data_IF_486143353807
#
_entry.id   IF_486143353807
#
_cell.length_a   1.000
_cell.length_b   1.000
_cell.length_c   1.000
_cell.angle_alpha   90.00
_cell.angle_beta   90.00
_cell.angle_gamma   90.00
#
_symmetry.space_group_name_H-M   'P 1'
#
loop_
_entity.id
_entity.type
_entity.pdbx_description
1 polymer ?
#
# COMPACT_ATOMS: atom_id res chain seq x y z
N UNK A 1 -19.81 -9.81 -6.06
CA UNK A 1 -19.35 -11.34 -5.06
C UNK A 1 -18.12 -11.53 -5.28
N UNK A 2 -17.60 -11.27 -3.59
CA UNK A 2 -15.93 -11.77 -3.26
C UNK A 2 -15.78 -13.33 -4.41
N UNK A 3 -14.89 -13.64 -5.13
CA UNK A 3 -14.80 -15.14 -5.59
C UNK A 3 -14.48 -15.93 -4.22
N UNK A 4 -15.04 -16.74 -3.81
CA UNK A 4 -14.57 -17.86 -3.04
C UNK A 4 -13.49 -18.19 -2.91
N UNK A 5 -12.22 -18.40 -4.39
CA UNK A 5 -11.13 -18.44 -4.50
C UNK A 5 -9.85 -17.53 -4.00
N UNK A 6 -9.97 -16.54 -4.23
CA UNK A 6 -9.27 -15.67 -3.51
C UNK A 6 -8.62 -15.46 -2.49
N UNK A 7 -9.63 -15.32 -1.34
CA UNK A 7 -9.22 -16.11 -0.19
C UNK A 7 -8.25 -17.00 0.05
N UNK A 8 -8.71 -18.12 -0.10
CA UNK A 8 -7.79 -19.64 -0.53
C UNK A 8 -6.62 -19.36 -1.25
N UNK A 9 -6.54 -19.04 -1.91
CA UNK A 9 -5.35 -18.16 -2.80
C UNK A 9 -4.61 -17.08 -2.17
N UNK A 10 -5.20 -16.69 -1.58
CA UNK A 10 -4.57 -16.08 -0.33
C UNK A 10 -3.82 -16.71 0.70
N UNK A 11 -4.31 -17.42 1.32
CA UNK A 11 -3.78 -18.23 2.33
C UNK A 11 -2.62 -19.12 1.77
N UNK A 12 -2.59 -20.02 0.33
CA UNK A 12 -1.85 -20.32 -0.12
C UNK A 12 -0.26 -19.93 -0.65
N UNK A 13 -1.02 -18.23 -0.63
CA UNK A 13 0.10 -17.73 -1.07
C UNK A 13 1.48 -17.48 -0.03
N UNK A 14 0.41 -16.89 1.78
CA UNK A 14 0.94 -16.81 2.40
C UNK A 14 1.82 -17.84 3.04
N UNK A 15 0.72 -19.18 2.99
CA UNK A 15 1.45 -20.59 3.37
C UNK A 15 3.07 -20.34 2.53
N UNK A 16 2.81 -20.39 1.37
CA UNK A 16 4.26 -20.68 0.34
C UNK A 16 5.65 -19.47 0.97
N UNK A 17 5.10 -18.64 1.07
CA UNK A 17 5.80 -17.01 1.55
C UNK A 17 6.27 -17.52 2.65
N UNK A 18 5.68 -18.39 4.00
CA UNK A 18 6.07 -18.73 5.85
C UNK A 18 7.12 -19.48 5.15
N UNK A 19 6.95 -20.86 4.05
CA UNK A 19 7.83 -22.17 3.52
C UNK A 19 9.34 -21.31 3.25
N UNK A 20 8.86 -21.09 1.96
CA UNK A 20 10.15 -19.68 1.36
C UNK A 20 10.77 -19.47 2.46
N UNK A 21 10.17 -18.14 3.26
CA UNK A 21 11.45 -17.84 4.55
C UNK A 21 11.65 -18.20 5.22
N UNK A 22 11.52 -19.57 5.81
CA UNK A 22 12.14 -20.48 6.69
C UNK A 22 13.22 -20.71 6.23
N UNK A 23 13.14 -21.60 4.93
CA UNK A 23 14.18 -22.21 3.97
C UNK A 23 15.22 -20.87 4.15
N UNK A 24 15.01 -19.92 3.86
CA UNK A 24 16.50 -18.63 3.97
C UNK A 24 16.98 -18.01 5.40
N UNK A 25 16.43 -18.86 6.07
CA UNK A 25 15.83 -18.33 7.79
C UNK A 25 15.82 -17.04 7.98
N UNK A 26 14.60 -16.92 7.29
CA UNK A 26 13.55 -15.58 7.38
C UNK A 26 12.50 -16.11 8.26
N UNK A 27 11.96 -15.10 8.73
CA UNK A 27 10.31 -15.63 8.76
C UNK A 27 9.08 -14.80 8.78
N UNK A 28 7.97 -15.24 8.08
CA UNK A 28 6.64 -14.26 8.14
C UNK A 28 6.06 -14.07 9.71
N UNK A 29 5.86 -12.76 9.43
CA UNK A 29 5.09 -12.16 10.95
C UNK A 29 3.62 -12.16 10.32
N UNK A 30 2.44 -13.05 10.71
CA UNK A 30 1.31 -12.42 10.75
C UNK A 30 0.38 -12.45 11.81
N UNK A 31 -0.39 -11.10 12.27
CA UNK A 31 -0.70 -10.48 13.06
C UNK A 31 -2.26 -11.27 13.05
N UNK A 32 -2.94 -10.81 14.13
CA UNK A 32 -4.18 -11.31 14.38
C UNK A 32 -5.03 -10.61 13.68
N UNK A 33 -6.00 -10.86 12.75
CA UNK A 33 -7.44 -10.67 11.77
C UNK A 33 -7.54 -9.55 12.44
N UNK A 34 -8.83 -8.79 11.63
CA UNK A 34 -9.46 -8.09 12.34
C UNK A 34 -10.85 -8.51 12.14
N UNK A 35 -12.09 -7.72 12.86
CA UNK A 35 -13.12 -8.36 13.21
C UNK A 35 -14.08 -7.61 11.54
N UNK A 36 -15.11 -8.07 11.34
CA UNK A 36 -15.54 -7.51 10.05
C UNK A 36 -16.74 -6.16 10.82
N UNK A 37 -16.54 -5.61 11.88
CA UNK A 37 -17.20 -4.06 12.68
C UNK A 37 -15.70 -3.61 12.38
N UNK A 38 -14.43 -4.37 12.86
CA UNK A 38 -13.33 -3.07 12.80
C UNK A 38 -12.89 -2.64 11.38
N UNK A 39 -12.98 -3.75 9.87
CA UNK A 39 -12.74 -3.49 9.12
C UNK A 39 -14.07 -2.63 8.18
N UNK A 40 -15.24 -2.83 8.32
CA UNK A 40 -16.23 -1.57 8.09
C UNK A 40 -16.09 -0.42 8.77
N UNK A 41 -15.51 0.28 10.21
CA UNK A 41 -15.09 1.52 10.19
C UNK A 41 -13.65 1.78 9.85
N UNK A 42 -12.68 1.27 9.04
CA UNK A 42 -11.71 1.82 8.40
C UNK A 42 -12.09 3.36 7.96
N UNK A 43 -12.76 3.40 7.04
CA UNK A 43 -13.16 4.78 6.22
C UNK A 43 -13.54 5.72 7.42
N UNK A 44 -14.04 5.44 8.50
CA UNK A 44 -14.30 6.18 9.66
C UNK A 44 -13.71 6.60 10.43
N UNK A 45 -12.11 5.74 10.78
CA UNK A 45 -10.85 5.74 11.75
C UNK A 45 -10.35 7.56 10.63
N UNK A 46 -10.25 7.10 9.29
CA UNK A 46 -9.25 8.35 8.83
C UNK A 46 -10.50 9.25 8.87
N UNK A 47 -11.68 9.87 8.97
CA UNK A 47 -12.21 11.04 9.56
C UNK A 47 -12.12 11.19 10.73
N UNK A 48 -11.53 10.44 11.57
CA UNK A 48 -10.75 11.34 12.56
C UNK A 48 -9.39 12.20 12.44
N UNK A 49 -9.14 12.41 11.78
CA UNK A 49 -8.15 13.20 11.45
C UNK A 49 -7.37 14.70 12.17
N UNK A 50 -6.96 14.75 12.92
CA UNK A 50 -6.97 15.79 13.98
C UNK A 50 -6.62 17.07 12.81
N UNK A 51 -5.72 17.14 11.85
CA UNK A 51 -5.04 18.60 11.10
C UNK A 51 -5.75 18.96 10.18
N UNK A 52 -5.85 19.82 9.90
CA UNK A 52 -6.70 20.53 8.29
C UNK A 52 -5.89 20.04 7.46
N UNK A 53 -6.71 19.47 6.37
CA UNK A 53 -6.03 19.22 5.20
C UNK A 53 -6.86 19.82 4.14
N UNK A 54 -5.82 19.84 2.60
CA UNK A 54 -6.30 20.87 1.90
C UNK A 54 -7.19 20.59 1.45
N UNK A 55 -7.80 19.13 1.21
CA UNK A 55 -9.18 18.85 0.57
C UNK A 55 -9.70 17.72 1.75
N UNK A 56 -10.67 18.05 2.18
CA UNK A 56 -11.63 17.22 3.08
C UNK A 56 -11.69 15.99 2.69
N UNK A 57 -11.23 14.74 3.66
CA UNK A 57 -11.16 13.33 3.64
C UNK A 57 -13.18 12.78 3.71
N UNK A 58 -13.47 11.84 2.59
CA UNK A 58 -14.70 11.87 2.76
C UNK A 58 -14.93 9.55 2.71
N UNK A 59 -15.37 9.68 3.86
CA UNK A 59 -15.24 8.75 3.90
C UNK A 59 -16.02 7.44 3.16
N UNK A 60 -17.27 8.21 2.26
CA UNK A 60 -17.29 7.20 1.00
C UNK A 60 -16.21 7.08 -0.30
N UNK A 61 -15.78 8.04 -0.02
CA UNK A 61 -14.40 7.52 -1.11
C UNK A 61 -13.03 6.53 -0.86
N UNK A 62 -13.72 6.18 0.66
CA UNK A 62 -12.77 4.83 0.69
C UNK A 62 -13.65 3.74 1.07
N UNK A 63 -13.84 2.87 -0.10
CA UNK A 63 -14.62 1.66 0.28
C UNK A 63 -13.61 0.92 0.32
N UNK A 64 -13.46 -0.18 0.92
CA UNK A 64 -12.24 -1.48 1.45
C UNK A 64 -12.02 -2.07 0.44
N UNK A 65 -11.06 -2.37 -0.27
CA UNK A 65 -11.34 -3.46 -1.54
C UNK A 65 -11.78 -4.87 -1.42
N UNK A 66 -12.27 -5.12 -1.79
CA UNK A 66 -13.02 -6.79 -1.41
C UNK A 66 -11.43 -7.77 -1.32
N UNK A 67 -10.33 -7.67 -2.07
CA UNK A 67 -8.96 -8.54 -2.07
C UNK A 67 -8.70 -8.24 -0.43
N UNK A 68 -8.06 -6.91 -0.89
CA UNK A 68 -7.83 -6.04 0.74
C UNK A 68 -8.41 -6.71 2.01
N UNK A 69 -9.89 -6.25 1.91
CA UNK A 69 -10.56 -6.79 3.20
C UNK A 69 -10.82 -8.60 3.34
N UNK A 70 -10.88 -9.10 2.24
CA UNK A 70 -10.57 -10.88 2.52
C UNK A 70 -8.84 -10.88 3.37
N UNK A 71 -8.01 -10.26 2.92
CA UNK A 71 -6.53 -10.31 3.62
C UNK A 71 -6.82 -9.42 5.25
N UNK A 72 -7.46 -8.62 5.47
CA UNK A 72 -7.80 -7.67 6.83
C UNK A 72 -8.43 -8.48 8.12
N UNK A 73 -9.60 -9.69 7.13
CA UNK A 73 -10.35 -10.66 7.76
C UNK A 73 -9.36 -11.83 8.11
N UNK A 74 -8.36 -12.34 7.50
CA UNK A 74 -7.23 -12.94 8.03
C UNK A 74 -5.88 -13.01 8.90
N UNK A 75 -5.88 -11.33 8.48
CA UNK A 75 -4.08 -10.74 9.30
C UNK A 75 -4.63 -9.15 9.08
N UNK A 76 -4.27 -8.57 10.19
CA UNK A 76 -4.18 -6.77 9.89
C UNK A 76 -3.13 -6.43 10.10
N UNK A 77 -1.84 -7.22 9.80
CA UNK A 77 -1.16 -7.21 9.35
C UNK A 77 0.19 -8.12 9.13
N UNK A 78 0.50 -8.58 7.92
CA UNK A 78 1.65 -9.36 7.48
C UNK A 78 3.24 -9.04 7.13
N UNK A 79 3.98 -9.05 7.43
CA UNK A 79 5.52 -9.21 6.89
C UNK A 79 6.83 -9.80 7.53
N UNK A 80 7.55 -9.50 6.15
CA UNK A 80 8.66 -10.17 6.51
C UNK A 80 9.84 -9.82 6.78
N UNK A 81 10.87 -10.88 8.20
CA UNK A 81 11.45 -9.92 8.98
C UNK A 81 12.84 -11.11 8.36
N UNK A 82 13.90 -10.36 8.65
CA UNK A 82 15.49 -11.34 8.27
C UNK A 82 16.13 -10.76 9.26
N UNK A 83 17.54 -11.24 9.35
CA UNK A 83 18.67 -10.29 10.13
C UNK A 83 19.69 -10.11 9.42
N UNK A 84 20.12 -9.70 8.74
CA UNK A 84 21.42 -8.85 8.09
C UNK A 84 22.30 -9.30 8.78
N UNK A 85 22.90 -8.67 10.21
CA UNK A 85 23.79 -8.90 11.19
C UNK A 85 23.69 -9.93 11.87
N UNK A 86 22.76 -10.67 11.93
CA UNK A 86 22.36 -12.06 12.87
C UNK A 86 22.09 -11.33 13.93
N UNK A 87 22.00 -10.08 14.48
CA UNK A 87 21.77 -9.86 15.96
C UNK A 87 20.41 -9.33 16.29
N UNK A 88 19.33 -8.62 15.29
CA UNK A 88 18.30 -8.40 15.40
C UNK A 88 17.12 -8.68 14.14
N UNK A 89 15.96 -8.85 15.02
CA UNK A 89 15.01 -9.07 13.14
C UNK A 89 14.62 -7.83 12.90
N UNK A 90 14.77 -7.25 11.72
CA UNK A 90 14.41 -6.42 10.81
C UNK A 90 13.46 -6.44 9.94
N UNK A 91 12.29 -5.90 9.73
CA UNK A 91 11.54 -5.81 8.76
C UNK A 91 11.84 -5.57 6.98
N UNK A 92 11.92 -6.74 6.35
CA UNK A 92 11.95 -6.50 4.82
C UNK A 92 10.90 -5.45 4.41
N UNK A 93 10.91 -4.37 4.18
CA UNK A 93 10.29 -2.91 3.79
C UNK A 93 9.55 -3.44 2.90
N UNK A 94 10.00 -4.12 1.37
CA UNK A 94 9.26 -4.33 0.61
C UNK A 94 7.96 -5.18 0.52
N UNK A 95 8.12 -5.94 1.65
CA UNK A 95 7.12 -6.99 2.37
C UNK A 95 6.22 -6.81 3.47
N UNK A 96 5.97 -5.60 3.68
CA UNK A 96 5.32 -4.89 4.64
C UNK A 96 4.07 -4.69 4.54
N UNK A 97 2.63 -5.39 4.88
CA UNK A 97 1.72 -5.18 4.90
C UNK A 97 1.29 -4.71 6.03
N UNK A 98 -0.04 -3.77 6.36
CA UNK A 98 -0.42 -3.17 7.16
C UNK A 98 -2.19 -2.79 7.34
N UNK A 99 -2.51 -2.59 8.06
CA UNK A 99 -4.07 -2.40 8.10
C UNK A 99 -4.10 -0.91 8.15
N UNK A 100 -4.97 0.33 7.42
CA UNK A 100 -4.98 1.63 7.85
C UNK A 100 -5.02 1.94 8.64
N UNK A 101 -4.54 3.09 9.18
CA UNK A 101 -4.04 4.00 10.45
C UNK A 101 -4.60 5.49 10.41
N UNK A 102 -4.18 6.14 11.24
CA UNK A 102 -4.61 7.79 10.68
C UNK A 102 -3.68 8.42 9.82
N UNK A 103 -2.69 7.98 10.32
CA UNK A 103 -1.13 8.07 9.53
C UNK A 103 -1.18 7.61 7.90
N UNK A 104 -2.29 6.55 7.54
CA UNK A 104 -2.46 6.23 6.15
C UNK A 104 -2.87 7.22 5.29
N UNK A 105 -3.06 8.06 5.84
CA UNK A 105 -3.83 9.77 5.03
C UNK A 105 -1.95 10.18 4.64
N UNK A 106 -1.80 9.94 3.37
CA UNK A 106 -0.53 10.50 2.58
C UNK A 106 -0.52 12.13 2.93
N UNK A 107 -1.48 12.85 3.30
CA UNK A 107 -1.45 13.95 3.76
C UNK A 107 -0.47 14.11 4.82
N UNK A 108 -0.78 13.33 5.74
CA UNK A 108 0.40 14.09 6.56
C UNK A 108 1.74 14.21 6.31
N UNK A 109 1.90 14.24 4.84
CA UNK A 109 2.91 14.99 4.03
C UNK A 109 2.95 16.64 3.39
N UNK A 110 1.64 16.31 3.22
CA UNK A 110 1.05 17.64 2.38
C UNK A 110 0.27 18.65 3.33
N UNK A 111 1.07 19.55 3.89
CA UNK A 111 -0.11 20.25 5.02
C UNK A 111 -1.11 21.41 4.26
N UNK A 112 -2.11 21.76 4.35
CA UNK A 112 -2.73 22.82 4.00
C UNK A 112 -1.82 24.20 3.77
N UNK A 113 -2.13 24.77 2.81
CA UNK A 113 -1.40 25.71 1.69
C UNK A 113 -0.13 24.99 1.49
N UNK A 114 0.39 24.05 1.14
CA UNK A 114 1.40 23.02 0.26
C UNK A 114 0.80 23.76 -1.21
N UNK A 115 1.77 24.41 -1.95
CA UNK A 115 1.83 24.88 -3.49
C UNK A 115 2.77 24.47 -4.46
N UNK A 116 2.15 23.95 -5.64
CA UNK A 116 3.14 23.58 -6.28
C UNK A 116 2.84 24.83 -7.67
N UNK A 117 3.51 25.58 -8.50
CA UNK A 117 3.41 25.98 -9.45
C UNK A 117 1.80 27.26 -9.39
N UNK A 118 2.34 28.03 -8.24
CA UNK A 118 1.45 29.05 -7.06
C UNK A 118 -0.30 28.05 -7.23
N UNK A 119 -0.17 26.80 -7.11
CA UNK A 119 -1.72 26.03 -6.83
C UNK A 119 -1.45 25.17 -5.50
N UNK A 120 -2.64 25.33 -4.96
CA UNK A 120 -2.41 24.13 -3.63
C UNK A 120 -2.68 22.91 -4.24
N UNK A 121 -1.90 21.54 -3.18
CA UNK A 121 -2.09 20.98 -3.93
C UNK A 121 -2.60 19.67 -2.13
N UNK A 122 -3.14 18.36 -2.92
CA UNK A 122 -3.72 17.50 -1.97
C UNK A 122 -2.93 16.08 -2.31
N UNK A 123 -2.78 14.88 -1.30
CA UNK A 123 -2.47 14.00 -1.68
C UNK A 123 -3.42 12.88 -0.65
N UNK A 124 -4.44 13.76 0.01
CA UNK A 124 -5.64 12.96 0.63
C UNK A 124 -6.55 11.76 0.27
N UNK A 125 -6.66 11.95 -1.44
CA UNK A 125 -7.34 11.22 -2.00
C UNK A 125 -6.37 9.42 -2.03
N UNK A 126 -5.14 9.76 -1.56
CA UNK A 126 -4.13 8.09 -1.69
C UNK A 126 -4.31 8.12 0.00
N UNK A 127 -4.64 6.48 0.31
CA UNK A 127 -4.39 5.78 1.66
C UNK A 127 -3.16 4.65 1.77
N UNK A 128 -2.29 4.78 2.15
CA UNK A 128 -1.15 3.85 1.87
C UNK A 128 -1.62 2.41 2.87
N UNK A 129 -1.40 1.44 2.74
CA UNK A 129 -1.47 0.33 2.93
C UNK A 129 -0.04 -0.51 3.32
N UNK A 130 1.36 -0.21 2.69
CA UNK A 130 2.14 -1.17 2.22
C UNK A 130 3.12 -0.53 2.23
N UNK A 131 4.74 -0.58 2.67
CA UNK A 131 5.70 0.12 2.32
C UNK A 131 6.09 -0.44 1.11
N UNK A 132 6.69 0.20 0.24
CA UNK A 132 7.51 -0.15 -1.15
C UNK A 132 8.89 -0.21 -0.68
N UNK A 133 9.33 1.01 -0.35
CA UNK A 133 10.77 0.95 0.07
C UNK A 133 11.60 0.74 -0.96
N UNK A 134 11.42 0.87 -2.69
CA UNK A 134 12.42 0.48 -3.17
C UNK A 134 13.54 1.59 -3.69
N UNK A 135 14.21 1.63 -3.09
CA UNK A 135 15.13 2.44 -2.85
C UNK A 135 15.02 3.85 -1.78
N UNK A 136 14.05 3.78 -1.90
CA UNK A 136 13.36 5.56 -1.37
C UNK A 136 12.93 5.21 0.46
N UNK A 137 13.52 5.30 1.31
CA UNK A 137 12.99 4.83 2.77
C UNK A 137 11.44 5.21 3.12
N UNK A 138 11.18 6.34 2.29
CA UNK A 138 9.41 6.69 2.38
C UNK A 138 8.11 6.16 1.71
N UNK A 139 9.11 5.55 0.14
CA UNK A 139 7.64 4.93 -1.08
C UNK A 139 6.89 4.21 -0.03
N UNK A 140 5.45 4.36 -0.35
CA UNK A 140 4.41 3.52 0.23
C UNK A 140 3.72 3.13 -1.44
N UNK A 141 2.95 1.78 -0.92
CA UNK A 141 2.06 1.88 -1.95
C UNK A 141 0.42 2.21 -1.53
N UNK A 142 -0.34 2.56 -2.23
CA UNK A 142 -1.28 3.62 -1.40
C UNK A 142 -3.12 2.85 -2.70
N UNK A 143 -3.72 3.03 -1.82
CA UNK A 143 -5.22 2.56 -2.54
C UNK A 143 -5.43 4.30 -2.99
N UNK A 144 -5.68 4.67 -4.53
CA UNK A 144 -6.31 5.34 -4.84
C UNK A 144 -7.77 6.01 -5.22
N UNK A 145 -8.11 6.76 -4.24
CA UNK A 145 -9.82 6.86 -3.66
C UNK A 145 -10.60 7.91 -5.28
N UNK A 146 -9.78 8.75 -5.72
CA UNK A 146 -10.97 9.58 -6.72
C UNK A 146 -11.46 9.34 -8.03
N UNK A 147 -11.24 7.64 -8.18
CA UNK A 147 -12.24 6.76 -8.97
C UNK A 147 -12.78 5.92 -8.11
N UNK A 148 -14.30 5.63 -8.73
CA UNK A 148 -15.38 4.65 -8.47
C UNK A 148 -14.67 3.20 -8.14
N UNK A 149 -15.02 2.23 -7.17
CA UNK A 149 -13.97 1.18 -7.04
C UNK A 149 -14.60 0.13 -8.49
N UNK A 150 -13.79 -0.45 -9.42
CA UNK A 150 -13.83 -1.54 -10.64
C UNK A 150 -14.53 -2.68 -10.03
N UNK A 151 -15.50 -3.05 -10.06
CA UNK A 151 -15.69 -4.66 -9.50
C UNK A 151 -15.28 -4.74 -8.33
N UNK A 152 -15.46 -3.96 -7.10
CA UNK A 152 -15.76 -3.87 -6.16
C UNK A 152 -13.72 -3.99 -5.03
N UNK A 153 -12.93 -3.15 -6.34
CA UNK A 153 -11.46 -2.76 -6.19
C UNK A 153 -11.15 -1.79 -6.28
N UNK A 154 -10.13 -0.68 -5.82
CA UNK A 154 -9.26 0.15 -6.17
C UNK A 154 -7.78 0.21 -6.69
N UNK A 155 -7.50 0.83 -7.74
CA UNK A 155 -6.55 0.70 -7.97
C UNK A 155 -5.29 1.32 -6.91
N UNK A 156 -4.31 0.80 -7.46
CA UNK A 156 -2.61 0.87 -6.63
C UNK A 156 -1.93 1.97 -7.34
N UNK A 157 -1.18 2.48 -6.34
CA UNK A 157 -0.19 3.84 -6.71
C UNK A 157 0.70 4.07 -5.81
N UNK A 158 2.08 3.65 -6.43
CA UNK A 158 3.29 3.94 -5.82
C UNK A 158 3.47 5.32 -5.10
N UNK A 159 3.38 5.91 -3.97
CA UNK A 159 3.90 6.85 -3.44
C UNK A 159 5.19 6.79 -3.61
N UNK A 160 5.96 7.93 -4.31
CA UNK A 160 7.24 8.14 -4.06
C UNK A 160 8.08 9.33 -3.42
N UNK A 161 8.54 8.96 -2.16
CA UNK A 161 8.61 10.21 -1.18
C UNK A 161 10.01 11.64 -1.63
N UNK A 162 10.99 10.89 -2.78
CA UNK A 162 12.08 11.53 -3.22
C UNK A 162 11.40 12.88 -4.19
N UNK A 163 10.07 12.38 -4.58
CA UNK A 163 9.14 13.36 -5.03
C UNK A 163 8.05 14.02 -4.36
N UNK A 164 7.89 14.69 -3.43
CA UNK A 164 6.93 14.19 -2.63
C UNK A 164 5.58 15.17 -3.06
N UNK A 165 5.45 15.67 -4.38
CA UNK A 165 4.10 16.14 -5.16
C UNK A 165 3.55 15.64 -6.43
N UNK A 166 5.04 14.66 -7.18
CA UNK A 166 4.58 14.51 -8.02
C UNK A 166 3.39 13.04 -8.53
N UNK A 167 3.00 12.34 -7.40
CA UNK A 167 1.42 11.62 -7.00
C UNK A 167 0.45 12.37 -6.47
N UNK A 168 0.74 13.68 -6.37
CA UNK A 168 -0.54 14.42 -5.97
C UNK A 168 -1.15 15.41 -6.94
N UNK A 169 -2.26 15.69 -6.77
CA UNK A 169 -3.32 16.69 -7.30
C UNK A 169 -3.22 17.91 -6.65
N UNK A 170 -3.76 18.73 -7.63
CA UNK A 170 -3.77 20.09 -7.40
C UNK A 170 -5.50 20.51 -7.34
N UNK A 171 -6.20 21.05 -6.25
CA UNK A 171 -6.81 21.43 -4.89
C UNK A 171 -8.20 21.69 -6.01
N UNK A 172 -8.00 22.75 -7.24
CA UNK A 172 -8.82 23.74 -7.36
C UNK A 172 -9.69 22.72 -8.89
N UNK A 173 -8.75 22.51 -9.82
CA UNK A 173 -9.36 21.19 -10.93
C UNK A 173 -8.85 19.46 -10.51
N UNK A 174 -8.31 19.19 -9.81
CA UNK A 174 -7.91 17.49 -9.42
C UNK A 174 -7.30 17.04 -10.35
N UNK A 175 -6.77 18.13 -11.51
CA UNK A 175 -5.52 17.46 -12.19
C UNK A 175 -4.38 16.61 -11.37
N UNK A 176 -3.49 16.07 -12.19
CA UNK A 176 -2.22 15.41 -11.61
C UNK A 176 -1.48 16.73 -11.74
N UNK A 177 -0.52 16.48 -10.67
CA UNK A 177 0.47 17.31 -10.29
C UNK A 177 1.66 17.12 -11.77
N UNK A 178 2.18 16.17 -12.00
CA UNK A 178 2.45 15.67 -13.57
C UNK A 178 2.15 14.82 -14.26
N UNK A 179 1.00 15.96 -14.91
CA UNK A 179 0.90 15.43 -16.38
C UNK A 179 1.37 14.21 -17.17
N UNK A 180 2.42 14.06 -16.75
CA UNK A 180 3.43 12.95 -17.97
C UNK A 180 3.46 11.41 -17.13
N UNK A 181 3.94 12.14 -15.49
CA UNK A 181 4.42 11.27 -14.80
C UNK A 181 2.81 10.35 -14.04
N UNK A 182 1.84 10.34 -14.25
CA UNK A 182 1.14 9.21 -13.86
C UNK A 182 2.16 8.11 -14.66
N UNK A 183 3.28 7.56 -13.55
CA UNK A 183 4.22 6.31 -13.58
C UNK A 183 2.88 5.40 -13.37
N UNK A 184 2.34 4.99 -13.94
CA UNK A 184 1.12 3.55 -13.69
C UNK A 184 0.68 3.63 -12.75
N UNK A 185 -0.69 3.44 -12.45
CA UNK A 185 -1.73 2.52 -11.75
C UNK A 185 -0.68 1.15 -11.66
N UNK A 186 0.33 0.69 -10.81
CA UNK A 186 0.88 -0.45 -10.50
C UNK A 186 0.07 -1.47 -10.89
N UNK A 187 -1.06 -1.55 -10.21
CA UNK A 187 -1.75 -2.66 -10.56
C UNK A 187 -3.25 -2.60 -10.37
N UNK A 188 -4.40 -2.86 -11.26
CA UNK A 188 -6.05 -2.28 -10.89
C UNK A 188 -6.64 -3.12 -9.05
N UNK A 189 -5.57 -3.84 -8.61
CA UNK A 189 -6.12 -4.33 -7.31
C UNK A 189 -5.15 -5.21 -6.35
N UNK A 190 -5.50 -5.04 -4.75
CA UNK A 190 -4.77 -5.46 -4.28
C UNK A 190 -4.50 -6.81 -4.44
N UNK A 191 -5.39 -8.03 -5.03
CA UNK A 191 -5.03 -9.18 -4.86
C UNK A 191 -3.83 -9.60 -6.25
N UNK A 192 -3.79 -8.50 -7.23
CA UNK A 192 -3.10 -8.80 -8.78
C UNK A 192 -1.15 -8.27 -7.74
N UNK A 193 -1.34 -6.63 -7.09
CA UNK A 193 0.05 -6.78 -6.46
C UNK A 193 0.29 -7.46 -5.82
N UNK A 194 -0.28 -7.91 -4.44
CA UNK A 194 0.00 -9.12 -3.85
C UNK A 194 0.66 -10.28 -4.43
N UNK A 195 -0.21 -11.10 -5.05
CA UNK A 195 0.21 -11.81 -5.93
C UNK A 195 1.55 -11.93 -7.10
N UNK A 196 1.73 -10.68 -7.51
CA UNK A 196 3.27 -10.00 -8.15
C UNK A 196 3.97 -10.25 -6.85
N UNK A 197 4.33 -9.39 -5.77
CA UNK A 197 4.68 -9.29 -4.52
C UNK A 197 5.55 -10.40 -4.41
N UNK A 198 4.46 -11.57 -3.78
CA UNK A 198 4.31 -12.49 -3.74
C UNK A 198 5.87 -13.88 -4.52
N UNK A 199 5.31 -13.43 -6.09
CA UNK A 199 6.11 -13.60 -7.22
C UNK A 199 7.44 -13.35 -7.01
N UNK A 200 7.55 -11.90 -7.05
CA UNK A 200 8.88 -10.92 -7.20
C UNK A 200 9.68 -11.11 -6.35
N UNK A 201 9.26 -11.44 -4.92
CA UNK A 201 10.17 -11.71 -3.48
C UNK A 201 10.97 -12.83 -3.56
N UNK A 202 9.67 -14.05 -4.21
CA UNK A 202 10.69 -15.20 -4.66
C UNK A 202 11.77 -15.80 -5.25
N UNK A 203 11.83 -14.60 -6.64
CA UNK A 203 12.77 -14.82 -7.34
C UNK A 203 13.90 -15.38 -7.25
N UNK A 204 14.84 -16.58 -7.25
CA UNK A 204 15.90 -16.83 -7.23
C UNK A 204 16.88 -15.89 -7.95
N UNK A 205 17.00 -15.59 -8.93
CA UNK A 205 17.64 -14.39 -9.68
C UNK A 205 17.69 -12.86 -9.15
N UNK A 206 17.10 -12.47 -8.43
CA UNK A 206 16.92 -11.71 -7.66
C UNK A 206 17.70 -11.22 -6.61
N UNK A 207 18.63 -10.10 -6.00
CA UNK A 207 19.40 -9.73 -4.74
C UNK A 207 18.40 -9.00 -4.24
N UNK A 208 17.40 -9.42 -2.96
CA UNK A 208 16.65 -8.63 -2.12
C UNK A 208 17.19 -7.48 -1.55
N UNK A 209 18.39 -7.23 -1.16
CA UNK A 209 18.85 -6.36 -0.73
C UNK A 209 18.72 -5.02 -1.65
N UNK A 210 19.18 -5.36 -2.91
CA UNK A 210 18.82 -4.39 -4.47
C UNK A 210 17.00 -3.89 -4.64
N UNK A 211 17.22 -2.99 -3.56
CA UNK A 211 15.88 -2.80 -3.61
C UNK A 211 14.98 -2.10 -4.78
N UNK A 212 15.71 -1.44 -5.49
CA UNK A 212 15.64 -0.89 -6.88
C UNK A 212 15.39 -1.83 -7.69
N UNK A 213 15.84 -2.85 -7.96
CA UNK A 213 15.89 -4.25 -8.57
C UNK A 213 14.81 -4.84 -8.13
N UNK A 214 14.45 -5.13 -7.09
CA UNK A 214 12.95 -5.39 -6.79
C UNK A 214 11.40 -4.38 -6.90
N UNK A 215 11.83 -3.37 -6.89
CA UNK A 215 10.84 -2.01 -7.59
C UNK A 215 10.99 -2.05 -8.97
N UNK A 216 11.64 -2.56 -9.99
CA UNK A 216 11.38 -2.68 -11.34
C UNK A 216 11.18 -3.56 -11.67
N UNK A 217 11.67 -4.63 -10.98
CA UNK A 217 10.75 -6.23 -11.18
C UNK A 217 9.27 -5.96 -10.34
N UNK A 218 8.80 -5.34 -9.59
CA UNK A 218 7.06 -5.11 -8.92
C UNK A 218 6.95 -4.15 -10.38
N UNK A 219 7.25 -3.39 -11.19
CA UNK A 219 6.66 -2.62 -12.12
C UNK A 219 6.53 -3.30 -13.73
N UNK A 220 7.13 -4.12 -13.92
CA UNK A 220 7.73 -4.88 -15.09
C UNK A 220 6.24 -6.45 -15.54
#
# INVERSE_FOLDING_TARGET
MASATWREDLKALLDGMDTWARQRGWRLVREPPLTREEVDALPRLLSGYPYELPTPYREEAFVVPESYRQFLLLHREVRLEHQPDGDEWETYQPFHIWTPTLESLTASWTPSGTTVDDREITTTDLISFADAYLGVEAARWCFYTRTEPKGGELPLLLEDNDYEALAGHYVDDGEWLDSNAPLTFGFDSFEAWFTRLCAVVRREDLDLNDYVAVGNAMLE
#
